data_IF_028797800461
#
_entry.id   IF_028797800461
#
_cell.length_a   1.000
_cell.length_b   1.000
_cell.length_c   1.000
_cell.angle_alpha   90.00
_cell.angle_beta   90.00
_cell.angle_gamma   90.00
#
_symmetry.space_group_name_H-M   'P 1'
#
loop_
_entity.id
_entity.type
_entity.pdbx_description
1 polymer ?
#
# COMPACT_ATOMS: atom_id res chain seq x y z
N UNK A 1 -4.58 50.30 71.32
CA UNK A 1 -2.93 49.73 70.88
C UNK A 1 -2.84 48.43 70.42
N UNK A 2 -3.49 48.48 69.64
CA UNK A 2 -3.52 46.96 68.44
C UNK A 2 -2.57 46.57 67.56
N UNK A 3 -2.31 45.16 67.87
CA UNK A 3 -1.14 44.87 67.29
C UNK A 3 -1.82 44.06 66.23
N UNK A 4 -1.50 44.45 65.04
CA UNK A 4 -1.58 43.67 63.73
C UNK A 4 -0.67 42.66 63.26
N UNK A 5 -1.01 41.23 63.08
CA UNK A 5 -0.01 40.35 63.09
C UNK A 5 -0.06 39.84 61.50
N UNK A 6 0.57 40.15 60.60
CA UNK A 6 0.52 40.04 59.15
C UNK A 6 0.90 38.61 59.20
N UNK A 7 0.09 37.80 58.36
CA UNK A 7 0.23 36.27 57.78
C UNK A 7 0.47 36.26 56.82
N UNK A 8 1.98 35.82 56.40
CA UNK A 8 2.40 35.47 55.29
C UNK A 8 2.45 34.47 54.46
N UNK A 9 1.64 34.11 53.89
CA UNK A 9 1.06 33.00 53.19
C UNK A 9 2.45 33.18 52.08
N UNK A 10 3.19 32.04 52.07
CA UNK A 10 3.62 31.39 50.90
C UNK A 10 2.79 30.63 49.95
N UNK A 11 2.64 31.11 49.00
CA UNK A 11 2.06 30.21 47.99
C UNK A 11 3.51 29.33 47.32
N UNK A 12 3.25 28.29 47.80
CA UNK A 12 4.36 27.71 46.39
C UNK A 12 3.47 26.99 45.53
N UNK A 13 3.90 27.51 44.26
CA UNK A 13 3.50 26.66 42.82
C UNK A 13 4.29 25.22 42.38
N UNK A 14 3.62 24.62 42.65
CA UNK A 14 4.68 22.97 42.28
C UNK A 14 3.92 23.44 40.68
N UNK A 15 4.68 23.44 39.95
CA UNK A 15 5.12 23.64 38.48
C UNK A 15 4.96 21.74 38.28
N UNK A 16 4.05 21.30 38.18
CA UNK A 16 3.92 20.07 37.92
C UNK A 16 3.79 20.00 36.40
N UNK A 17 5.36 19.73 35.63
CA UNK A 17 5.62 18.82 34.51
C UNK A 17 4.81 17.83 34.24
N UNK A 18 3.09 18.08 33.63
CA UNK A 18 3.16 16.80 33.22
C UNK A 18 3.74 16.12 31.41
N UNK A 19 4.32 15.22 32.10
CA UNK A 19 4.96 14.35 30.82
C UNK A 19 3.48 13.85 30.33
N UNK A 20 2.97 14.73 29.01
CA UNK A 20 1.67 14.29 27.71
C UNK A 20 2.01 12.70 28.06
N UNK A 21 1.97 11.78 28.39
CA UNK A 21 1.25 10.32 27.60
C UNK A 21 1.27 10.45 26.39
N UNK A 22 1.74 10.51 25.53
CA UNK A 22 1.01 9.94 24.00
C UNK A 22 0.36 8.84 23.89
N UNK A 23 -1.09 9.43 23.92
CA UNK A 23 -2.15 8.66 23.95
C UNK A 23 -1.54 7.03 22.16
N UNK A 24 -1.99 5.91 22.70
CA UNK A 24 -1.72 5.24 21.70
C UNK A 24 -2.29 5.90 19.57
N UNK A 25 -1.21 6.26 19.22
CA UNK A 25 -1.43 6.80 17.74
C UNK A 25 -2.67 6.38 16.93
N UNK A 26 -3.54 6.66 15.75
CA UNK A 26 -4.60 6.44 15.04
C UNK A 26 -3.82 4.62 14.43
N UNK A 27 -4.20 3.88 14.89
CA UNK A 27 -4.48 2.89 14.10
C UNK A 27 -3.62 2.42 12.33
N UNK A 28 -2.68 1.65 12.56
CA UNK A 28 -2.01 1.74 10.46
C UNK A 28 -3.04 1.29 9.95
N UNK A 29 -2.94 1.73 8.70
CA UNK A 29 -3.58 0.76 7.53
C UNK A 29 -3.90 -0.85 7.47
N UNK A 30 -2.40 -1.40 7.86
CA UNK A 30 -2.23 -2.48 8.34
C UNK A 30 -3.22 -2.86 9.42
N UNK A 31 -3.56 -2.44 10.23
CA UNK A 31 -4.44 -2.78 12.18
C UNK A 31 -5.50 -2.95 11.27
N UNK A 32 -5.81 -1.77 10.36
CA UNK A 32 -7.09 -1.58 10.03
C UNK A 32 -7.91 -2.19 9.13
N UNK A 33 -6.98 -2.95 8.39
CA UNK A 33 -7.44 -4.08 7.25
C UNK A 33 -7.41 -5.55 8.04
N UNK A 34 -7.11 -5.61 9.08
CA UNK A 34 -7.12 -6.66 10.22
C UNK A 34 -5.79 -7.67 10.32
N UNK A 35 -4.60 -6.87 10.15
CA UNK A 35 -3.67 -6.85 10.38
C UNK A 35 -2.79 -8.72 9.50
N UNK A 36 -1.76 -9.23 10.24
CA UNK A 36 -0.93 -10.39 9.41
C UNK A 36 -2.08 -11.27 8.78
N UNK A 37 -2.85 -12.02 9.82
CA UNK A 37 -3.74 -12.85 9.47
C UNK A 37 -4.30 -12.54 7.92
N UNK A 38 -5.00 -11.87 8.24
CA UNK A 38 -5.99 -10.83 6.52
C UNK A 38 -5.05 -10.68 5.48
N UNK A 39 -4.31 -9.65 5.96
CA UNK A 39 -2.93 -9.98 4.92
C UNK A 39 -2.76 -10.92 3.97
N UNK A 40 -2.06 -11.89 4.76
CA UNK A 40 -1.82 -13.18 4.80
C UNK A 40 -3.00 -13.97 3.50
N UNK A 41 -4.02 -13.97 4.24
CA UNK A 41 -5.28 -14.58 3.17
C UNK A 41 -5.59 -13.87 2.30
N UNK A 42 -5.51 -12.43 1.96
CA UNK A 42 -5.47 -11.79 1.11
C UNK A 42 -4.53 -12.28 -0.22
N UNK A 43 -3.30 -11.87 0.32
CA UNK A 43 -1.73 -12.63 -0.49
C UNK A 43 -2.18 -13.75 -1.26
N UNK A 44 -2.51 -14.97 -0.68
CA UNK A 44 -2.76 -16.15 -0.85
C UNK A 44 -4.29 -16.34 -1.81
N UNK A 45 -5.12 -15.74 -1.22
CA UNK A 45 -6.29 -15.61 -2.73
C UNK A 45 -5.81 -15.04 -3.66
N UNK A 46 -5.09 -13.91 -3.40
CA UNK A 46 -4.69 -13.24 -5.08
C UNK A 46 -3.74 -13.93 -5.61
N UNK A 47 -3.00 -14.58 -5.09
CA UNK A 47 -1.87 -15.66 -5.95
C UNK A 47 -2.76 -16.36 -6.49
N UNK A 48 -3.91 -17.36 -5.57
CA UNK A 48 -4.88 -18.20 -6.31
C UNK A 48 -5.62 -17.49 -7.93
N UNK A 49 -5.94 -16.38 -7.70
CA UNK A 49 -6.10 -15.47 -8.75
C UNK A 49 -5.48 -15.54 -9.93
N UNK A 50 -5.04 -14.97 -9.97
CA UNK A 50 -3.69 -14.58 -11.31
C UNK A 50 -3.42 -16.21 -11.23
N UNK A 51 -3.26 -17.04 -11.27
CA UNK A 51 -2.30 -18.77 -11.52
C UNK A 51 -4.12 -18.76 -12.65
N UNK A 52 -5.32 -18.26 -12.24
CA UNK A 52 -6.09 -18.87 -12.78
C UNK A 52 -7.06 -17.54 -14.02
N UNK A 53 -6.35 -16.52 -13.98
CA UNK A 53 -6.31 -15.52 -15.14
C UNK A 53 -5.74 -15.64 -16.13
N UNK A 54 -6.13 -15.64 -17.18
CA UNK A 54 -5.78 -15.89 -18.61
C UNK A 54 -5.45 -15.00 -19.16
N UNK A 55 -5.68 -13.50 -18.99
CA UNK A 55 -4.98 -11.97 -19.24
C UNK A 55 -3.56 -12.14 -18.57
N UNK A 56 -3.08 -12.92 -17.47
CA UNK A 56 -1.67 -12.06 -17.26
C UNK A 56 -0.96 -13.98 -16.54
N UNK A 57 -1.71 -14.77 -16.12
CA UNK A 57 -1.09 -15.75 -15.67
C UNK A 57 0.10 -16.18 -16.51
N UNK A 58 0.31 -16.34 -18.02
CA UNK A 58 1.49 -16.76 -18.32
C UNK A 58 2.91 -15.63 -18.29
N UNK A 59 2.52 -15.12 -17.31
CA UNK A 59 3.64 -13.93 -16.97
C UNK A 59 4.28 -14.37 -15.68
N UNK A 60 3.70 -15.50 -14.92
CA UNK A 60 3.96 -16.22 -13.73
C UNK A 60 4.47 -17.81 -14.13
N UNK A 61 4.31 -17.88 -15.49
CA UNK A 61 4.58 -19.40 -15.78
C UNK A 61 6.04 -19.82 -14.77
N UNK A 62 7.07 -19.23 -14.49
CA UNK A 62 8.62 -19.72 -14.07
C UNK A 62 8.06 -18.87 -12.84
N UNK A 63 7.21 -18.75 -12.12
CA UNK A 63 7.67 -18.10 -11.27
C UNK A 63 7.34 -18.99 -10.07
N UNK A 64 8.37 -19.18 -8.75
CA UNK A 64 8.13 -19.20 -7.05
C UNK A 64 7.04 -18.80 -6.96
N UNK A 65 5.39 -19.59 -6.98
CA UNK A 65 4.70 -19.05 -6.17
C UNK A 65 4.55 -18.63 -4.99
N UNK A 66 4.82 -20.08 -4.19
CA UNK A 66 5.06 -20.14 -2.80
C UNK A 66 5.77 -18.49 -2.10
N UNK A 67 6.98 -18.25 -3.35
CA UNK A 67 7.94 -17.07 -2.70
C UNK A 67 7.20 -15.91 -2.76
N UNK A 68 6.59 -15.97 -4.03
CA UNK A 68 6.32 -14.62 -4.77
C UNK A 68 5.03 -14.40 -3.63
N UNK A 69 4.06 -14.97 -3.21
CA UNK A 69 3.03 -15.32 -2.21
C UNK A 69 3.49 -14.07 -0.71
N UNK A 70 4.81 -14.37 -0.27
CA UNK A 70 5.59 -14.44 0.62
C UNK A 70 6.13 -12.67 0.30
N UNK A 71 6.79 -12.38 -0.38
CA UNK A 71 6.91 -10.91 -1.63
C UNK A 71 5.82 -10.47 -1.27
N UNK A 72 4.69 -10.58 -2.32
CA UNK A 72 3.74 -9.64 -1.68
C UNK A 72 3.07 -9.46 -0.66
N UNK A 73 3.28 -10.47 0.12
CA UNK A 73 2.79 -10.17 1.60
C UNK A 73 3.70 -9.74 2.70
N UNK A 74 5.34 -9.22 2.35
CA UNK A 74 6.02 -8.53 2.60
C UNK A 74 5.69 -6.92 1.97
N UNK A 75 5.81 -6.70 0.73
CA UNK A 75 5.57 -5.21 0.40
C UNK A 75 4.33 -4.82 0.43
N UNK A 76 3.37 -5.70 1.32
CA UNK A 76 1.63 -5.35 1.04
C UNK A 76 1.97 -4.95 2.87
N UNK A 77 2.05 -5.51 3.60
CA UNK A 77 2.77 -5.18 4.98
C UNK A 77 3.58 -4.05 5.39
N UNK A 78 4.23 -3.75 4.65
CA UNK A 78 5.40 -2.37 4.40
C UNK A 78 4.94 -1.53 4.28
N UNK A 79 4.24 -1.33 2.93
CA UNK A 79 3.24 -0.11 2.36
C UNK A 79 2.12 0.06 3.51
N UNK A 80 1.74 -0.38 4.04
CA UNK A 80 0.32 -0.27 4.95
C UNK A 80 1.10 0.11 6.31
N UNK A 81 2.42 -0.17 6.49
CA UNK A 81 2.56 0.14 7.70
C UNK A 81 2.70 -0.66 8.86
N UNK A 82 2.86 -2.02 8.50
CA UNK A 82 2.77 -3.12 9.19
C UNK A 82 3.95 -3.25 10.05
N UNK A 83 5.05 -2.76 10.22
CA UNK A 83 6.85 -2.87 10.26
C UNK A 83 6.97 -3.94 9.60
N UNK A 84 6.94 -4.45 8.48
CA UNK A 84 7.46 -5.55 8.11
C UNK A 84 8.54 -5.12 6.85
N UNK A 85 9.77 -5.67 6.99
CA UNK A 85 10.80 -5.40 5.96
C UNK A 85 10.68 -5.71 4.59
N UNK A 86 10.22 -5.52 3.15
CA UNK A 86 10.40 -5.98 2.20
C UNK A 86 11.59 -6.52 1.75
N UNK A 87 12.01 -8.00 1.11
CA UNK A 87 13.12 -8.63 1.25
C UNK A 87 13.38 -9.07 -0.69
N UNK A 88 12.06 -8.49 -1.62
CA UNK A 88 12.00 -8.91 -2.43
C UNK A 88 13.04 -7.89 -3.90
N UNK A 89 13.27 -8.17 -4.75
CA UNK A 89 13.61 -6.85 -5.44
C UNK A 89 12.98 -5.95 -6.04
N UNK A 90 12.95 -4.35 -6.20
CA UNK A 90 12.82 -3.31 -6.60
C UNK A 90 11.17 -3.52 -7.41
N UNK A 91 10.43 -2.81 -7.53
CA UNK A 91 9.46 -2.94 -9.06
C UNK A 91 10.51 -2.94 -10.44
N UNK A 92 10.99 -2.00 -10.91
CA UNK A 92 11.87 -1.87 -11.95
C UNK A 92 12.30 -2.89 -12.22
N UNK A 93 13.28 -3.57 -11.30
CA UNK A 93 14.48 -4.56 -11.66
C UNK A 93 13.65 -6.19 -11.87
N UNK A 94 12.41 -5.95 -10.59
CA UNK A 94 11.64 -6.82 -10.61
C UNK A 94 10.51 -7.48 -12.19
N UNK A 95 10.36 -6.69 -12.64
CA UNK A 95 9.97 -6.25 -14.33
C UNK A 95 10.50 -6.16 -15.21
N UNK A 96 11.70 -5.69 -15.21
CA UNK A 96 12.46 -5.34 -16.19
C UNK A 96 12.28 -6.05 -18.06
N UNK A 97 12.06 -7.45 -17.78
CA UNK A 97 12.33 -8.48 -18.78
C UNK A 97 10.83 -8.49 -19.21
N UNK A 98 9.73 -8.36 -18.39
CA UNK A 98 8.47 -8.94 -18.73
C UNK A 98 7.66 -8.43 -19.52
N UNK A 99 8.07 -7.36 -20.07
CA UNK A 99 7.02 -6.60 -21.32
C UNK A 99 5.48 -6.01 -20.45
N UNK A 100 5.12 -6.08 -19.65
CA UNK A 100 4.10 -5.93 -19.04
C UNK A 100 3.26 -4.76 -19.39
N UNK A 101 2.43 -4.78 -19.87
CA UNK A 101 1.82 -3.82 -20.67
C UNK A 101 0.54 -3.04 -19.54
N UNK A 102 -0.41 -1.87 -20.18
CA UNK A 102 -1.32 -1.56 -19.15
C UNK A 102 -2.54 -2.44 -18.92
N UNK A 103 -3.08 -2.91 -19.94
CA UNK A 103 -3.66 -4.16 -20.13
C UNK A 103 -3.65 -5.02 -18.88
N UNK A 104 -1.95 -5.77 -18.47
CA UNK A 104 -1.78 -7.06 -18.01
C UNK A 104 -1.91 -6.57 -16.63
N UNK A 105 -1.46 -4.90 -16.32
CA UNK A 105 -1.33 -3.94 -14.99
C UNK A 105 -2.81 -3.73 -14.64
N UNK A 106 -3.97 -3.35 -15.20
CA UNK A 106 -5.11 -3.37 -14.96
C UNK A 106 -6.00 -4.56 -14.33
N UNK A 107 -5.62 -5.55 -15.16
CA UNK A 107 -5.45 -6.99 -14.53
C UNK A 107 -5.53 -7.43 -13.85
N UNK A 108 -4.57 -7.22 -13.36
CA UNK A 108 -3.76 -7.85 -12.03
C UNK A 108 -3.95 -7.01 -10.88
N UNK A 109 -4.50 -5.71 -10.92
CA UNK A 109 -5.02 -4.71 -10.05
C UNK A 109 -6.46 -5.12 -9.87
N UNK A 110 -7.71 -5.91 -10.69
CA UNK A 110 -8.95 -6.27 -10.91
C UNK A 110 -8.94 -7.75 -10.18
N UNK A 111 -7.47 -8.31 -10.37
CA UNK A 111 -7.40 -9.75 -9.28
C UNK A 111 -7.13 -9.52 -7.66
N UNK A 112 -6.80 -7.61 -7.55
CA UNK A 112 -6.09 -7.94 -6.12
C UNK A 112 -7.35 -7.71 -5.46
N UNK A 113 -8.36 -6.58 -6.06
CA UNK A 113 -9.77 -6.40 -5.91
C UNK A 113 -10.47 -7.33 -5.41
N UNK A 114 -10.37 -8.48 -6.46
CA UNK A 114 -10.94 -9.96 -6.24
C UNK A 114 -10.97 -10.19 -4.89
N UNK A 115 -9.54 -10.69 -4.76
CA UNK A 115 -8.83 -11.02 -3.66
C UNK A 115 -9.45 -10.16 -2.14
N UNK A 116 -8.98 -9.09 -2.37
CA UNK A 116 -10.01 -8.53 -1.13
C UNK A 116 -11.28 -8.51 -0.73
N UNK A 117 -11.88 -9.16 -1.98
CA UNK A 117 -13.49 -8.92 -1.42
C UNK A 117 -13.80 -9.98 -0.83
N UNK A 118 -13.23 -11.24 -2.06
CA UNK A 118 -13.06 -12.74 -1.09
C UNK A 118 -12.56 -13.03 0.47
N UNK A 119 -11.65 -12.34 0.86
CA UNK A 119 -11.56 -11.81 2.26
C UNK A 119 -12.14 -11.02 3.27
N UNK A 120 -13.36 -10.31 2.57
CA UNK A 120 -14.20 -8.86 3.06
C UNK A 120 -13.47 -8.00 4.34
N UNK A 121 -12.19 -7.56 2.95
CA UNK A 121 -11.59 -6.37 3.14
C UNK A 121 -12.49 -5.13 2.59
N UNK A 122 -12.88 -3.94 3.76
CA UNK A 122 -13.93 -2.82 2.61
C UNK A 122 -13.45 -2.37 1.36
N UNK A 123 -14.26 -2.00 1.01
CA UNK A 123 -13.57 -1.32 -0.56
C UNK A 123 -13.44 -0.15 -0.72
N UNK A 124 -13.36 0.80 0.50
CA UNK A 124 -13.07 2.30 0.62
C UNK A 124 -11.15 2.21 1.31
N UNK A 125 -11.25 0.72 2.22
CA UNK A 125 -9.43 0.30 2.36
C UNK A 125 -9.19 -0.34 1.24
N UNK A 126 -9.38 -1.22 0.29
CA UNK A 126 -8.73 -1.96 -0.78
C UNK A 126 -7.57 -0.68 -1.35
N UNK A 127 -9.41 0.38 -1.60
CA UNK A 127 -9.21 1.89 -2.51
C UNK A 127 -7.53 2.68 -2.27
N UNK A 128 -7.75 2.38 -0.37
CA UNK A 128 -6.49 2.83 0.17
C UNK A 128 -5.11 2.24 -0.50
N UNK A 129 -5.50 1.03 -0.09
CA UNK A 129 -4.03 -0.09 -0.31
C UNK A 129 -3.85 0.47 -2.30
N UNK A 130 -4.76 0.24 -2.80
CA UNK A 130 -4.49 0.62 -4.49
C UNK A 130 -3.76 1.59 -5.06
N UNK A 131 -3.83 2.69 -4.23
CA UNK A 131 -3.78 3.91 -4.01
C UNK A 131 -2.07 4.49 -4.16
N UNK A 132 -1.80 3.33 -3.04
CA UNK A 132 -0.13 3.19 -2.35
C UNK A 132 0.36 2.67 -3.84
N UNK A 133 -0.17 1.57 -4.23
CA UNK A 133 1.01 0.89 -5.31
C UNK A 133 0.35 1.84 -7.10
N UNK A 134 -0.61 2.76 -7.35
CA UNK A 134 -0.70 3.44 -8.44
C UNK A 134 1.02 4.34 -8.66
N UNK A 135 2.03 5.32 -7.83
CA UNK A 135 2.81 5.58 -8.33
C UNK A 135 3.86 4.12 -8.65
N UNK A 136 3.78 2.67 -8.58
CA UNK A 136 4.61 1.96 -9.12
C UNK A 136 4.74 1.43 -10.41
N UNK A 137 3.41 1.72 -10.75
CA UNK A 137 2.89 1.26 -12.02
C UNK A 137 3.80 1.85 -13.41
N UNK A 138 4.73 3.09 -13.37
CA UNK A 138 5.37 3.44 -13.88
C UNK A 138 6.71 2.76 -14.08
N UNK A 139 7.30 1.87 -13.04
CA UNK A 139 8.40 1.09 -12.53
C UNK A 139 8.00 -0.35 -13.75
N UNK A 140 6.71 -0.57 -13.18
CA UNK A 140 6.30 -2.13 -14.26
C UNK A 140 5.89 -1.84 -15.30
N UNK A 141 5.12 -0.95 -16.06
CA UNK A 141 4.86 -0.97 -17.10
C UNK A 141 5.39 -0.64 -18.04
N UNK A 142 5.70 -0.83 -19.37
CA UNK A 142 6.90 -0.53 -20.65
C UNK A 142 6.23 0.01 -21.58
N UNK A 143 5.12 -0.02 -21.99
CA UNK A 143 4.06 0.89 -23.26
C UNK A 143 4.40 2.18 -22.71
N UNK A 144 5.32 3.01 -22.49
CA UNK A 144 5.34 4.11 -22.85
C UNK A 144 5.77 5.02 -23.58
N UNK A 145 5.54 4.28 -24.83
CA UNK A 145 5.55 4.67 -25.56
C UNK A 145 4.36 4.65 -26.77
N UNK A 146 3.49 5.94 -25.96
CA UNK A 146 2.61 6.40 -26.92
C UNK A 146 3.55 7.40 -28.33
N UNK A 147 3.69 6.44 -29.50
CA UNK A 147 4.18 6.60 -30.59
C UNK A 147 3.12 7.80 -30.67
N UNK A 148 4.06 9.08 -30.35
CA UNK A 148 3.97 10.29 -31.11
C UNK A 148 4.23 10.01 -32.66
N UNK A 149 3.49 9.11 -33.22
CA UNK A 149 3.69 9.38 -34.58
C UNK A 149 2.92 10.68 -35.19
N UNK A 150 3.89 11.39 -35.84
CA UNK A 150 4.00 12.93 -36.47
C UNK A 150 3.23 12.88 -37.63
N UNK A 151 2.65 11.67 -38.00
CA UNK A 151 1.68 11.09 -39.25
C UNK A 151 0.47 11.58 -39.09
N UNK A 152 -0.16 11.91 -38.22
CA UNK A 152 -2.06 11.64 -37.91
C UNK A 152 -2.49 13.02 -38.15
N UNK A 153 -1.36 13.89 -37.94
CA UNK A 153 -1.76 15.45 -37.93
C UNK A 153 -1.75 16.26 -39.04
N UNK A 154 -2.62 15.63 -40.37
CA UNK A 154 -2.92 16.53 -41.34
C UNK A 154 -4.21 16.60 -41.65
N UNK A 155 -5.63 17.30 -41.43
CA UNK A 155 -6.39 17.72 -42.40
C UNK A 155 -6.18 18.30 -43.75
N UNK A 156 -6.19 17.44 -44.46
CA UNK A 156 -6.09 18.21 -45.88
C UNK A 156 -7.23 18.70 -46.10
N UNK A 157 -7.53 20.16 -46.10
CA UNK A 157 -8.73 21.20 -46.15
C UNK A 157 -8.52 21.30 -48.04
N UNK A 158 -9.73 21.01 -48.34
CA UNK A 158 -9.93 21.63 -49.90
C UNK A 158 -11.53 22.03 -49.26
#
# INVERSE_FOLDING_TARGET
MKLFLGCLCLVATLVGGGAALAGPGAPTLFETIGGEAKLRAAMHEFVLIIESDDRINFTFANTDLKKFEQFLYEQFCNITQGGCQYTGRDMYTAHAKLNITNAEFNALTEDLYEAFDRVHIPYRLQNKVVAMLAPMQHDVVKDHVVSQDPAVAKPTGK
#
